data_IF_238049223484
#
_entry.id   IF_238049223484
#
_cell.length_a   1.000
_cell.length_b   1.000
_cell.length_c   1.000
_cell.angle_alpha   90.00
_cell.angle_beta   90.00
_cell.angle_gamma   90.00
#
_symmetry.space_group_name_H-M   'P 1'
#
loop_
_entity.id
_entity.type
_entity.pdbx_description
1 polymer ?
#
# COMPACT_ATOMS: atom_id res chain seq x y z
N UNK A 1 12.12 -32.88 14.38
CA UNK A 1 11.58 -31.22 15.05
C UNK A 1 12.72 -30.34 13.89
N UNK A 2 12.46 -29.85 12.77
CA UNK A 2 12.02 -28.67 12.05
C UNK A 2 11.68 -29.05 10.61
N UNK A 3 10.54 -27.87 10.68
CA UNK A 3 9.48 -27.92 10.43
C UNK A 3 9.76 -26.96 9.03
N UNK A 4 10.28 -27.85 7.86
CA UNK A 4 10.26 -28.27 6.43
C UNK A 4 8.84 -27.84 5.58
N UNK A 5 8.26 -25.83 5.94
CA UNK A 5 7.58 -25.70 4.80
C UNK A 5 8.39 -24.81 3.61
N UNK A 6 8.64 -26.08 2.63
CA UNK A 6 8.61 -25.00 1.08
C UNK A 6 7.68 -23.81 1.72
N UNK A 7 8.38 -22.83 1.06
CA UNK A 7 7.27 -21.64 0.90
C UNK A 7 6.80 -21.51 -0.55
N UNK A 8 5.73 -22.50 -0.59
CA UNK A 8 4.97 -22.23 -1.86
C UNK A 8 4.23 -21.03 -2.14
N UNK A 9 4.88 -20.19 -2.60
CA UNK A 9 4.15 -19.09 -3.54
C UNK A 9 3.40 -19.74 -4.62
N UNK A 10 2.36 -19.39 -5.20
CA UNK A 10 1.63 -19.95 -5.96
C UNK A 10 2.36 -19.60 -7.46
N UNK A 11 2.37 -20.39 -8.58
CA UNK A 11 2.94 -20.11 -9.78
C UNK A 11 2.08 -19.01 -10.07
N UNK A 12 2.88 -17.95 -10.62
CA UNK A 12 2.16 -16.27 -10.57
C UNK A 12 2.85 -16.18 -11.70
N UNK A 13 2.79 -15.49 -12.71
CA UNK A 13 3.77 -15.02 -13.62
C UNK A 13 4.44 -13.74 -13.14
N UNK A 14 5.62 -13.36 -13.59
CA UNK A 14 6.01 -12.20 -13.37
C UNK A 14 5.15 -10.86 -13.77
N UNK A 15 4.61 -11.10 -14.92
CA UNK A 15 3.69 -10.35 -15.68
C UNK A 15 2.26 -9.87 -14.81
N UNK A 16 1.81 -10.98 -14.62
CA UNK A 16 0.41 -10.89 -12.99
C UNK A 16 0.75 -10.37 -11.82
N UNK A 17 2.02 -10.67 -11.92
CA UNK A 17 2.18 -10.13 -10.49
C UNK A 17 2.90 -8.83 -10.42
N UNK A 18 3.25 -8.04 -11.83
CA UNK A 18 3.69 -7.18 -11.51
C UNK A 18 2.20 -6.06 -12.05
N UNK A 19 0.98 -6.98 -12.63
CA UNK A 19 -0.65 -6.22 -12.51
C UNK A 19 -1.31 -6.01 -11.79
N UNK A 20 -0.75 -6.80 -10.66
CA UNK A 20 -1.41 -6.44 -9.32
C UNK A 20 -0.82 -5.22 -8.47
N UNK A 21 0.21 -5.10 -8.79
CA UNK A 21 1.44 -4.19 -8.07
C UNK A 21 0.37 -2.74 -8.87
N UNK A 22 0.72 -2.76 -10.13
CA UNK A 22 0.00 -1.99 -10.77
C UNK A 22 -1.03 -1.00 -10.37
N UNK A 23 -1.90 -1.98 -9.98
CA UNK A 23 -3.73 -1.81 -10.19
C UNK A 23 -3.53 -1.71 -8.47
N UNK A 24 -3.56 -2.13 -7.61
CA UNK A 24 -3.23 -2.81 -6.13
C UNK A 24 -2.24 -1.47 -5.14
N UNK A 25 -1.46 -0.85 -5.67
CA UNK A 25 -0.22 -0.23 -4.83
C UNK A 25 -0.47 1.42 -6.03
N UNK A 26 -0.08 1.18 -7.36
CA UNK A 26 0.42 2.44 -8.30
C UNK A 26 -0.83 3.07 -8.47
N UNK A 27 -2.20 2.26 -8.72
CA UNK A 27 -3.46 3.35 -8.80
C UNK A 27 -3.72 3.83 -7.81
N UNK A 28 -4.07 3.38 -6.39
CA UNK A 28 -4.50 4.32 -5.61
C UNK A 28 -3.25 5.31 -5.03
N UNK A 29 -1.74 5.36 -5.40
CA UNK A 29 -0.88 6.57 -5.31
C UNK A 29 -1.41 7.40 -6.18
N UNK A 30 -1.28 6.87 -7.69
CA UNK A 30 -1.44 7.62 -9.07
C UNK A 30 -2.74 8.59 -8.54
N UNK A 31 -3.87 8.14 -8.48
CA UNK A 31 -5.28 9.23 -8.44
C UNK A 31 -4.92 9.84 -7.36
N UNK A 32 -4.48 9.66 -5.70
CA UNK A 32 -4.01 10.63 -4.61
C UNK A 32 -3.36 11.65 -5.23
N UNK A 33 -1.82 11.47 -6.24
CA UNK A 33 -1.53 12.37 -6.51
C UNK A 33 -1.99 13.47 -7.50
N UNK A 34 -2.78 12.77 -8.50
CA UNK A 34 -3.40 13.85 -9.13
C UNK A 34 -4.43 14.74 -8.35
N UNK A 35 -5.21 14.37 -7.44
CA UNK A 35 -6.00 15.01 -6.85
C UNK A 35 -5.20 16.30 -5.40
N UNK A 36 -3.78 15.48 -4.94
CA UNK A 36 -2.94 16.16 -3.66
C UNK A 36 -2.63 17.74 -4.21
N UNK A 37 -2.73 18.08 -5.40
CA UNK A 37 -2.69 19.54 -5.95
C UNK A 37 -3.86 20.43 -5.77
N UNK A 38 -5.05 19.90 -5.71
CA UNK A 38 -6.29 20.49 -5.39
C UNK A 38 -6.53 20.36 -4.34
N UNK A 39 -6.47 19.40 -2.99
CA UNK A 39 -6.40 19.68 -1.84
C UNK A 39 -5.53 20.56 -0.95
N UNK A 40 -4.08 20.48 -1.50
CA UNK A 40 -3.10 21.36 -0.90
C UNK A 40 -3.39 22.73 -1.44
N UNK A 41 -3.75 23.36 -2.26
CA UNK A 41 -4.62 24.83 -3.09
C UNK A 41 -5.91 25.16 -1.53
N UNK A 42 -6.79 24.39 -1.74
CA UNK A 42 -7.98 24.38 -0.69
C UNK A 42 -7.32 24.02 0.48
N UNK A 43 -6.39 24.33 1.58
CA UNK A 43 -5.50 23.69 2.54
C UNK A 43 -6.74 22.49 3.07
N UNK A 44 -7.44 21.47 2.93
CA UNK A 44 -8.18 20.83 3.18
C UNK A 44 -8.34 19.52 2.03
N UNK A 45 -8.38 18.32 2.71
CA UNK A 45 -9.04 16.94 2.09
C UNK A 45 -8.47 16.08 2.79
N UNK A 46 -9.48 14.80 2.05
CA UNK A 46 -9.16 13.53 3.04
C UNK A 46 -9.11 12.17 2.04
N UNK A 47 -7.58 11.51 2.00
CA UNK A 47 -7.71 10.74 1.61
C UNK A 47 -8.02 8.94 2.47
N UNK A 48 -8.63 8.35 1.78
CA UNK A 48 -9.03 7.09 2.58
C UNK A 48 -9.19 6.18 1.66
N UNK A 49 -8.20 4.88 1.95
CA UNK A 49 -7.43 3.85 1.43
C UNK A 49 -8.57 2.76 1.44
N UNK A 50 -8.35 1.88 0.22
CA UNK A 50 -9.11 0.48 1.16
C UNK A 50 -8.18 -0.23 0.72
N UNK A 51 -7.89 -1.17 2.15
CA UNK A 51 -7.01 -1.97 2.28
C UNK A 51 -7.61 -2.98 2.85
N UNK A 52 -6.49 -4.23 3.22
CA UNK A 52 -7.03 -5.62 3.84
C UNK A 52 -6.30 -6.18 4.49
N UNK A 53 -6.59 -7.10 5.73
CA UNK A 53 -5.75 -7.94 6.51
C UNK A 53 -4.62 -8.28 5.78
N UNK A 54 -4.03 -8.35 4.58
CA UNK A 54 -3.39 -8.93 3.93
C UNK A 54 -2.42 -7.80 3.75
N UNK A 55 -2.25 -6.59 3.98
CA UNK A 55 -1.40 -5.70 4.44
C UNK A 55 -0.40 -5.93 6.02
N UNK A 56 -0.95 -6.22 6.59
CA UNK A 56 -0.48 -6.84 7.61
C UNK A 56 0.18 -8.08 8.11
N UNK A 57 -0.43 -9.47 7.11
CA UNK A 57 0.03 -10.46 7.24
C UNK A 57 -0.06 -11.35 5.96
N UNK A 58 1.21 -11.78 5.22
CA UNK A 58 0.36 -12.81 4.37
C UNK A 58 0.09 -14.11 4.49
N UNK A 59 -0.73 -13.99 3.60
CA UNK A 59 -1.17 -15.85 3.48
C UNK A 59 -0.68 -16.55 2.06
N UNK A 60 -1.08 -17.98 1.96
CA UNK A 60 -0.75 -18.96 0.84
C UNK A 60 -1.31 -18.19 0.10
N UNK A 61 -0.59 -18.34 -0.99
CA UNK A 61 -0.97 -17.66 -2.41
C UNK A 61 -1.51 -16.55 -2.80
N UNK A 62 -1.16 -15.50 -1.48
CA UNK A 62 -1.45 -14.06 -1.83
C UNK A 62 -0.42 -13.37 -2.33
N UNK A 63 0.96 -13.95 -2.45
CA UNK A 63 2.15 -12.79 -2.67
C UNK A 63 1.73 -11.44 -3.17
N UNK A 64 1.40 -11.11 -4.37
CA UNK A 64 1.48 -9.84 -5.33
C UNK A 64 0.37 -8.93 -4.87
N UNK A 65 -0.74 -9.62 -4.27
CA UNK A 65 -1.59 -8.89 -3.61
C UNK A 65 -1.62 -8.19 -2.05
N UNK A 66 -0.63 -9.49 -1.52
CA UNK A 66 -0.33 -9.05 0.15
C UNK A 66 0.96 -7.68 -0.34
N UNK A 67 1.67 -8.01 -1.04
CA UNK A 67 2.94 -7.32 -1.18
C UNK A 67 2.70 -5.63 -1.58
N UNK A 68 1.23 -5.82 -2.84
CA UNK A 68 0.65 -4.83 -2.86
C UNK A 68 -0.04 -3.75 -1.78
N UNK A 69 -0.82 -4.41 -0.75
CA UNK A 69 -1.23 -3.91 0.44
C UNK A 69 -0.03 -3.56 1.79
N UNK A 70 0.30 -4.43 1.50
CA UNK A 70 1.57 -4.36 2.99
C UNK A 70 2.43 -2.73 2.33
N UNK A 71 2.21 -2.09 0.91
CA UNK A 71 3.29 -1.23 -0.03
C UNK A 71 1.98 -0.43 0.45
N UNK A 72 0.83 -0.52 0.58
CA UNK A 72 -0.17 0.43 0.18
C UNK A 72 -0.45 1.30 1.97
N UNK A 73 -0.57 0.53 3.00
CA UNK A 73 -0.25 0.82 4.46
C UNK A 73 1.26 1.95 4.50
N UNK A 74 2.09 1.22 4.52
CA UNK A 74 3.45 1.88 4.32
C UNK A 74 3.46 3.48 4.08
N UNK A 75 2.84 3.09 2.51
CA UNK A 75 2.52 4.61 1.98
C UNK A 75 1.70 5.61 2.53
N UNK A 76 0.37 5.04 2.95
CA UNK A 76 -1.02 5.86 3.76
C UNK A 76 -0.06 6.21 5.00
N UNK A 77 0.72 5.85 5.88
CA UNK A 77 1.44 6.33 6.49
C UNK A 77 2.49 7.26 6.62
N UNK A 78 3.24 6.90 5.85
CA UNK A 78 4.24 8.30 5.21
C UNK A 78 3.12 9.43 4.97
N UNK A 79 2.29 9.15 4.19
CA UNK A 79 1.60 10.32 3.68
C UNK A 79 1.20 11.36 5.03
N UNK A 80 0.69 10.58 5.84
CA UNK A 80 -0.02 11.11 7.54
C UNK A 80 1.20 11.72 8.41
N UNK A 81 2.34 11.31 8.18
CA UNK A 81 3.44 12.02 8.57
C UNK A 81 4.13 13.10 7.67
N UNK A 82 4.35 13.23 6.34
CA UNK A 82 4.04 13.85 6.00
C UNK A 82 3.39 14.86 5.58
N UNK A 83 2.39 14.92 5.95
CA UNK A 83 0.98 16.53 6.34
C UNK A 83 1.38 16.65 8.24
N UNK A 84 1.76 16.21 8.93
CA UNK A 84 1.74 16.65 10.16
C UNK A 84 2.96 17.41 9.74
N UNK A 85 3.24 18.78 9.69
CA UNK A 85 4.27 19.51 10.11
C UNK A 85 4.36 19.71 11.24
N UNK A 86 5.94 19.44 11.76
CA UNK A 86 6.32 19.29 13.75
C UNK A 86 5.77 20.73 13.79
N UNK A 87 4.66 20.46 15.37
CA UNK A 87 4.32 21.05 15.81
C UNK A 87 4.75 20.88 16.64
N UNK A 88 6.07 21.40 16.95
CA UNK A 88 6.91 21.28 18.64
C UNK A 88 5.65 21.55 19.52
N UNK A 89 5.24 19.95 20.12
CA UNK A 89 4.41 20.19 21.24
C UNK A 89 5.20 21.08 22.50
N UNK A 90 4.75 22.21 23.36
CA UNK A 90 5.32 22.68 24.82
C UNK A 90 5.71 22.14 25.49
#
# INVERSE_FOLDING_TARGET
>A
MIGGGRARTQPITPEDFRAQVETNLFGPLNVTRAVLSVMRAQRSGLVVSISSVAGFVGAEFTSAYAAAKFGLEGWMESLTQGGRRSGSEP
#
